data_IF_820769691249
#
_entry.id   IF_820769691249
#
_cell.length_a   1.000
_cell.length_b   1.000
_cell.length_c   1.000
_cell.angle_alpha   90.00
_cell.angle_beta   90.00
_cell.angle_gamma   90.00
#
_symmetry.space_group_name_H-M   'P 1'
#
loop_
_entity.id
_entity.type
_entity.pdbx_description
1 polymer ?
#
# COMPACT_ATOMS: atom_id res chain seq x y z
N UNK A 1 -56.22 -3.40 1.21
CA UNK A 1 -55.41 -4.92 1.82
C UNK A 1 -53.99 -4.84 0.51
N UNK A 2 -52.28 -4.46 1.56
CA UNK A 2 -51.43 -4.38 0.22
C UNK A 2 -51.01 -5.84 -0.51
N UNK A 3 -51.49 -6.36 -1.62
CA UNK A 3 -51.30 -7.17 -2.22
C UNK A 3 -50.16 -7.86 -2.09
N UNK A 4 -49.80 -8.86 -1.43
CA UNK A 4 -48.55 -9.58 -0.63
C UNK A 4 -48.61 -10.15 -2.09
N UNK A 5 -46.63 -10.38 -2.76
CA UNK A 5 -46.18 -11.13 -3.41
C UNK A 5 -46.39 -12.33 -2.86
N UNK A 6 -46.69 -13.60 -3.54
CA UNK A 6 -46.49 -15.35 -3.35
C UNK A 6 -46.00 -15.69 -4.64
N UNK A 7 -44.89 -17.11 -4.31
CA UNK A 7 -44.54 -17.93 -5.37
C UNK A 7 -45.65 -18.78 -5.69
N UNK A 8 -45.26 -19.81 -6.42
CA UNK A 8 -46.44 -20.46 -7.10
C UNK A 8 -47.12 -21.28 -6.40
N UNK A 9 -46.22 -21.69 -4.87
CA UNK A 9 -46.87 -22.52 -3.99
C UNK A 9 -47.73 -21.98 -2.97
N UNK A 10 -48.14 -20.41 -3.67
CA UNK A 10 -48.99 -19.92 -2.12
C UNK A 10 -48.14 -18.77 -1.03
N UNK A 11 -47.39 -19.27 -0.84
CA UNK A 11 -46.00 -18.81 0.16
C UNK A 11 -45.88 -17.13 -0.21
N UNK A 12 -46.02 -16.57 1.12
CA UNK A 12 -45.80 -15.17 0.76
C UNK A 12 -44.02 -15.03 0.83
N UNK A 13 -43.84 -13.58 -0.46
CA UNK A 13 -42.35 -13.72 -0.30
C UNK A 13 -41.91 -12.32 0.73
N UNK A 14 -40.95 -11.97 0.78
CA UNK A 14 -40.43 -11.22 1.62
C UNK A 14 -40.46 -9.83 0.34
N UNK A 15 -38.96 -8.81 1.16
CA UNK A 15 -38.91 -7.90 0.23
C UNK A 15 -37.50 -8.60 -0.82
N UNK A 16 -37.26 -7.95 -1.77
CA UNK A 16 -35.87 -8.92 -2.22
C UNK A 16 -36.12 -10.01 -2.76
N UNK A 17 -36.45 -11.06 -1.97
CA UNK A 17 -37.10 -12.39 -2.36
C UNK A 17 -38.02 -12.62 -3.92
N UNK A 18 -37.27 -13.28 -4.91
CA UNK A 18 -38.23 -13.86 -5.97
C UNK A 18 -38.17 -15.21 -6.27
N UNK A 19 -39.61 -15.92 -7.21
CA UNK A 19 -38.92 -17.08 -7.76
C UNK A 19 -38.44 -16.76 -9.19
N UNK A 20 -38.17 -17.81 -10.01
CA UNK A 20 -37.65 -17.29 -11.01
C UNK A 20 -38.65 -19.15 -11.76
N UNK A 21 -38.12 -18.90 -13.21
CA UNK A 21 -39.16 -19.63 -14.11
C UNK A 21 -38.59 -21.03 -13.91
N UNK A 22 -37.71 -21.40 -13.39
CA UNK A 22 -37.06 -22.72 -13.22
C UNK A 22 -37.25 -23.41 -11.80
N UNK A 23 -38.26 -22.80 -10.99
CA UNK A 23 -38.53 -22.69 -9.49
C UNK A 23 -37.58 -22.46 -8.22
N UNK A 24 -35.87 -21.82 -8.82
CA UNK A 24 -35.28 -21.78 -7.72
C UNK A 24 -35.61 -20.33 -7.36
N UNK A 25 -35.34 -19.95 -5.90
CA UNK A 25 -35.46 -18.96 -5.28
C UNK A 25 -34.33 -18.17 -5.72
N UNK A 26 -34.59 -16.67 -5.43
CA UNK A 26 -33.48 -15.55 -5.63
C UNK A 26 -34.17 -14.51 -4.51
N UNK A 27 -32.66 -14.22 -3.71
CA UNK A 27 -33.02 -13.01 -2.92
C UNK A 27 -32.07 -11.92 -3.87
N UNK A 28 -32.09 -10.70 -3.80
CA UNK A 28 -31.18 -9.62 -3.95
C UNK A 28 -31.28 -8.54 -2.60
N UNK A 29 -30.34 -8.07 -2.82
CA UNK A 29 -30.08 -6.98 -1.63
C UNK A 29 -28.88 -5.89 -2.15
N UNK A 30 -28.70 -4.85 -1.80
CA UNK A 30 -27.78 -3.95 -1.67
C UNK A 30 -26.77 -3.72 -0.86
N UNK A 31 -25.25 -4.14 -0.47
CA UNK A 31 -24.62 -4.10 0.36
C UNK A 31 -24.15 -2.21 0.70
N UNK A 32 -23.82 -2.52 1.62
CA UNK A 32 -23.24 -1.02 1.88
C UNK A 32 -22.02 -0.37 1.27
N UNK A 33 -21.30 -1.06 0.07
CA UNK A 33 -20.76 -0.34 -0.83
C UNK A 33 -21.16 -0.03 -1.89
N UNK A 34 -22.71 0.23 -1.70
CA UNK A 34 -23.85 0.58 -2.51
C UNK A 34 -23.41 -0.72 -4.19
N UNK A 35 -23.39 -2.08 -4.05
CA UNK A 35 -23.33 -2.82 -4.93
C UNK A 35 -24.62 -4.02 -4.74
N UNK A 36 -25.08 -4.06 -6.03
CA UNK A 36 -26.21 -4.87 -5.41
C UNK A 36 -26.05 -6.64 -5.57
N UNK A 37 -25.72 -7.05 -5.13
CA UNK A 37 -25.96 -9.00 -5.01
C UNK A 37 -27.62 -9.51 -5.37
N UNK A 38 -27.05 -11.20 -5.55
CA UNK A 38 -27.80 -11.91 -5.48
C UNK A 38 -26.88 -12.90 -4.96
N UNK A 39 -28.25 -13.97 -4.32
CA UNK A 39 -28.25 -15.41 -4.06
C UNK A 39 -29.26 -16.28 -4.69
N UNK A 40 -29.17 -17.48 -4.85
CA UNK A 40 -29.94 -18.65 -5.16
C UNK A 40 -30.22 -19.69 -4.36
N UNK A 41 -31.04 -20.17 -3.85
CA UNK A 41 -31.49 -21.78 -3.28
C UNK A 41 -32.60 -22.55 -4.19
N UNK A 42 -32.93 -23.37 -3.59
CA UNK A 42 -33.49 -24.55 -4.08
C UNK A 42 -35.35 -24.22 -3.42
N UNK A 43 -35.16 -24.08 -2.26
CA UNK A 43 -36.05 -23.85 -1.05
C UNK A 43 -36.51 -22.65 -0.56
N UNK A 44 -37.28 -22.19 -0.13
CA UNK A 44 -37.28 -20.80 0.79
C UNK A 44 -36.48 -20.87 1.69
N UNK A 45 -36.53 -22.00 2.30
CA UNK A 45 -36.24 -21.91 4.08
C UNK A 45 -34.92 -21.70 3.77
N UNK A 46 -33.88 -22.44 2.85
CA UNK A 46 -32.36 -22.02 2.73
C UNK A 46 -32.05 -21.05 1.93
N UNK A 47 -33.35 -20.17 1.19
CA UNK A 47 -33.00 -18.55 1.11
C UNK A 47 -32.68 -17.97 2.03
N UNK A 48 -33.52 -18.37 2.74
CA UNK A 48 -34.02 -17.25 4.04
C UNK A 48 -32.58 -17.38 5.20
N UNK A 49 -32.18 -18.69 5.58
CA UNK A 49 -30.98 -18.67 6.23
C UNK A 49 -29.77 -18.24 5.69
N UNK A 50 -29.76 -18.19 4.37
CA UNK A 50 -28.91 -17.15 3.36
C UNK A 50 -29.01 -15.41 3.87
N UNK A 51 -29.98 -15.29 3.56
CA UNK A 51 -30.46 -14.21 3.59
C UNK A 51 -30.14 -13.39 5.19
N UNK A 52 -30.45 -14.29 6.52
CA UNK A 52 -30.22 -13.82 7.69
C UNK A 52 -28.53 -13.79 8.05
N UNK A 53 -28.06 -14.54 7.01
CA UNK A 53 -26.35 -14.34 7.14
C UNK A 53 -26.01 -13.32 6.38
N UNK A 54 -26.44 -12.83 5.71
CA UNK A 54 -26.06 -11.59 4.56
C UNK A 54 -26.44 -10.58 5.26
N UNK A 55 -27.80 -10.60 6.23
CA UNK A 55 -28.03 -9.32 6.53
C UNK A 55 -27.60 -9.07 7.93
N UNK A 56 -27.06 -10.52 8.29
CA UNK A 56 -25.64 -10.08 9.99
C UNK A 56 -24.24 -9.34 9.35
N UNK A 57 -24.17 -10.21 8.33
CA UNK A 57 -22.63 -9.19 7.45
C UNK A 57 -22.85 -7.91 7.57
N UNK A 58 -23.90 -7.63 6.38
CA UNK A 58 -24.38 -6.25 6.05
C UNK A 58 -24.75 -5.07 7.27
N UNK A 59 -24.80 -5.79 8.65
CA UNK A 59 -25.23 -5.19 9.49
C UNK A 59 -24.29 -5.19 10.64
N UNK A 60 -22.51 -5.84 10.35
CA UNK A 60 -21.70 -5.63 10.66
C UNK A 60 -20.46 -4.53 9.83
N UNK A 61 -21.08 -4.32 8.83
CA UNK A 61 -20.28 -3.65 7.88
C UNK A 61 -19.56 -4.49 6.47
N UNK A 62 -19.70 -6.13 6.97
CA UNK A 62 -18.54 -6.92 6.10
C UNK A 62 -18.63 -6.53 4.52
N UNK A 63 -18.31 -6.17 3.85
CA UNK A 63 -18.16 -6.31 2.08
C UNK A 63 -17.57 -7.35 1.89
N UNK A 64 -18.69 -8.31 1.10
CA UNK A 64 -18.44 -9.86 0.43
C UNK A 64 -17.76 -9.45 -1.01
N UNK A 65 -17.35 -7.96 -1.55
CA UNK A 65 -16.51 -7.70 -2.05
C UNK A 65 -14.90 -7.51 -1.98
N UNK A 66 -15.00 -9.09 -2.88
CA UNK A 66 -13.13 -9.60 -2.43
C UNK A 66 -12.30 -8.41 -4.01
N UNK A 67 -11.23 -8.24 -3.75
CA UNK A 67 -10.55 -7.37 -4.27
C UNK A 67 -9.13 -8.31 -4.25
N UNK A 68 -8.57 -8.33 -5.44
CA UNK A 68 -6.94 -8.96 -5.09
C UNK A 68 -6.29 -7.85 -4.45
N UNK A 69 -4.93 -8.20 -4.04
CA UNK A 69 -3.79 -7.33 -4.02
C UNK A 69 -3.63 -5.79 -4.09
N UNK A 70 -3.70 -6.59 -5.69
CA UNK A 70 -2.75 -4.99 -6.86
C UNK A 70 -4.46 -4.17 -6.65
N UNK A 71 -5.45 -4.48 -6.72
CA UNK A 71 -6.90 -3.02 -6.98
C UNK A 71 -6.75 -2.89 -5.32
N UNK A 72 -6.24 -3.42 -4.66
CA UNK A 72 -5.86 -3.00 -3.16
C UNK A 72 -5.04 -2.10 -2.81
N UNK A 73 -3.88 -2.18 -3.27
CA UNK A 73 -2.63 -1.57 -3.09
C UNK A 73 -3.07 -0.14 -4.27
N UNK A 74 -3.50 -0.33 -5.22
CA UNK A 74 -3.70 0.88 -5.95
C UNK A 74 -5.29 1.83 -5.27
N UNK A 75 -6.13 1.38 -4.58
CA UNK A 75 -6.45 1.82 -3.72
C UNK A 75 -5.97 2.82 -2.63
N UNK A 76 -5.45 2.23 -1.68
CA UNK A 76 -4.69 2.83 -1.02
C UNK A 76 -3.82 3.91 -1.36
N UNK A 77 -2.71 3.69 -2.32
CA UNK A 77 -1.96 4.47 -3.38
C UNK A 77 -2.87 5.96 -3.39
N UNK A 78 -4.24 5.43 -4.12
CA UNK A 78 -5.17 6.75 -4.81
C UNK A 78 -5.17 7.56 -3.18
N UNK A 79 -5.17 6.84 -1.98
CA UNK A 79 -5.79 7.44 -0.48
C UNK A 79 -4.77 8.49 -0.04
N UNK A 80 -3.63 8.62 -0.29
CA UNK A 80 -2.46 9.43 -0.36
C UNK A 80 -1.88 10.51 -1.15
N UNK A 81 -2.93 11.67 -0.27
CA UNK A 81 -2.79 12.93 -0.81
C UNK A 81 -1.27 13.61 -1.01
N UNK A 82 -0.97 13.74 0.71
CA UNK A 82 0.40 14.51 0.83
C UNK A 82 1.59 13.52 0.88
N UNK A 83 2.03 12.61 0.32
CA UNK A 83 2.91 11.93 -0.45
C UNK A 83 4.01 12.76 -1.18
N UNK A 84 5.43 12.79 -0.76
CA UNK A 84 6.42 13.66 -1.34
C UNK A 84 6.40 12.68 -2.44
N UNK A 85 6.44 13.33 -3.76
CA UNK A 85 6.58 12.95 -5.28
C UNK A 85 7.68 11.60 -5.41
N UNK A 86 8.81 11.62 -5.07
CA UNK A 86 9.67 11.15 -4.84
C UNK A 86 9.45 9.97 -3.89
N UNK A 87 8.78 9.61 -3.30
CA UNK A 87 7.96 8.26 -2.59
C UNK A 87 7.34 7.94 -3.30
N UNK A 88 5.77 8.60 -3.76
CA UNK A 88 4.78 7.91 -4.64
C UNK A 88 5.85 7.56 -5.68
N UNK A 89 6.65 8.06 -6.38
CA UNK A 89 7.37 7.40 -7.76
C UNK A 89 8.38 6.14 -7.57
N UNK A 90 8.76 6.20 -6.34
CA UNK A 90 9.08 4.87 -5.23
C UNK A 90 8.41 3.81 -4.96
N UNK A 91 7.32 4.46 -4.53
CA UNK A 91 6.22 3.38 -4.62
C UNK A 91 5.23 2.53 -5.79
N UNK A 92 5.30 3.45 -6.56
CA UNK A 92 4.87 3.01 -8.09
C UNK A 92 5.72 2.26 -8.53
N UNK A 93 7.14 2.21 -8.81
CA UNK A 93 7.90 1.66 -9.52
C UNK A 93 7.88 0.09 -8.83
N UNK A 94 7.93 -0.05 -7.48
CA UNK A 94 7.99 -1.82 -7.14
C UNK A 94 6.39 -2.06 -7.03
N UNK A 95 5.88 -1.32 -7.28
CA UNK A 95 4.25 -1.98 -7.73
C UNK A 95 4.19 -2.35 -8.86
N UNK A 96 4.85 -1.54 -9.89
CA UNK A 96 4.14 -1.65 -10.87
C UNK A 96 5.90 -2.90 -11.74
N UNK A 97 6.92 -3.14 -11.47
CA UNK A 97 7.65 -4.35 -11.48
C UNK A 97 7.97 -5.16 -10.59
N UNK A 98 7.60 -5.38 -9.40
CA UNK A 98 7.56 -6.59 -8.36
C UNK A 98 6.37 -7.14 -8.19
N UNK A 99 5.00 -6.22 -7.74
CA UNK A 99 3.98 -6.46 -7.28
C UNK A 99 2.84 -7.14 -8.19
N UNK A 100 3.04 -5.93 -8.98
CA UNK A 100 1.62 -6.22 -9.99
C UNK A 100 1.73 -7.70 -10.78
N UNK A 101 2.72 -8.21 -11.19
CA UNK A 101 2.96 -9.85 -11.76
C UNK A 101 3.17 -11.05 -10.79
N UNK A 102 3.12 -10.69 -9.76
CA UNK A 102 3.55 -11.31 -8.73
C UNK A 102 2.24 -12.30 -8.52
N UNK A 103 2.39 -13.33 -7.78
CA UNK A 103 1.14 -14.36 -7.41
C UNK A 103 0.86 -13.99 -6.20
N UNK A 104 1.16 -13.26 -5.39
CA UNK A 104 0.40 -12.48 -4.05
C UNK A 104 0.40 -11.27 -4.63
N UNK A 105 0.27 -10.75 -5.78
CA UNK A 105 0.00 -9.39 -6.19
C UNK A 105 -1.88 -9.60 -6.78
N UNK A 106 -1.80 -10.74 -7.47
CA UNK A 106 -2.98 -11.15 -7.91
C UNK A 106 -3.69 -11.89 -7.23
N UNK A 107 -3.13 -12.66 -6.07
CA UNK A 107 -3.86 -13.18 -4.98
C UNK A 107 -5.45 -12.39 -4.39
N UNK A 108 -6.45 -12.79 -3.77
CA UNK A 108 -7.16 -12.44 -3.04
C UNK A 108 -6.86 -11.29 -1.83
N UNK A 109 -7.29 -10.59 -1.68
CA UNK A 109 -7.29 -10.12 -0.24
C UNK A 109 -7.44 -10.83 0.93
N UNK A 110 -8.96 -11.63 0.92
CA UNK A 110 -9.78 -12.68 1.50
C UNK A 110 -8.63 -14.25 1.92
N UNK A 111 -8.14 -14.40 0.68
CA UNK A 111 -7.14 -15.62 0.83
C UNK A 111 -5.74 -15.82 0.88
N UNK A 112 -4.83 -14.66 1.64
CA UNK A 112 -3.45 -14.49 1.87
C UNK A 112 -3.47 -14.52 3.35
N UNK A 113 -2.14 -15.18 3.58
CA UNK A 113 -2.00 -15.84 5.30
C UNK A 113 -0.51 -15.24 4.96
N UNK A 114 -0.28 -15.21 6.34
CA UNK A 114 1.16 -14.58 6.85
C UNK A 114 2.12 -15.63 6.13
N UNK A 115 1.92 -16.42 5.70
CA UNK A 115 2.75 -17.96 5.32
C UNK A 115 3.14 -17.45 4.00
N UNK A 116 2.22 -16.78 3.13
CA UNK A 116 2.27 -16.00 1.48
C UNK A 116 3.08 -14.92 1.58
N UNK A 117 2.93 -13.93 2.30
CA UNK A 117 3.75 -12.96 2.53
C UNK A 117 4.98 -13.47 2.89
N UNK A 118 5.56 -14.19 3.86
CA UNK A 118 6.54 -14.60 4.19
C UNK A 118 7.76 -15.03 2.77
N UNK A 119 7.25 -16.12 2.56
CA UNK A 119 7.22 -16.99 1.19
C UNK A 119 7.45 -15.91 0.00
N UNK A 120 7.00 -15.13 -0.16
CA UNK A 120 6.93 -14.10 -1.51
C UNK A 120 8.21 -13.48 -0.87
N UNK A 121 8.59 -12.69 0.51
CA UNK A 121 9.52 -11.96 0.61
C UNK A 121 11.20 -12.76 0.94
N UNK A 122 10.77 -14.07 0.99
CA UNK A 122 12.03 -15.14 1.17
C UNK A 122 12.27 -15.37 -1.05
N UNK A 123 11.22 -15.44 -1.86
CA UNK A 123 11.43 -15.29 -3.17
C UNK A 123 11.83 -14.19 -3.73
N UNK A 124 11.97 -12.98 -3.25
CA UNK A 124 12.69 -11.94 -3.37
C UNK A 124 13.95 -11.68 -3.04
N UNK A 125 14.24 -12.39 -1.93
CA UNK A 125 15.90 -12.56 -1.58
C UNK A 125 16.42 -13.49 -2.34
N UNK A 126 15.88 -15.00 -2.63
CA UNK A 126 16.77 -15.57 -3.72
C UNK A 126 16.90 -14.60 -5.25
N UNK A 127 16.02 -14.15 -5.56
CA UNK A 127 16.43 -13.13 -6.59
C UNK A 127 17.30 -12.19 -6.62
N UNK A 128 17.94 -11.88 -5.30
CA UNK A 128 18.86 -10.88 -5.08
C UNK A 128 18.83 -9.25 -4.68
N UNK A 129 17.42 -9.08 -4.74
CA UNK A 129 16.91 -8.24 -3.96
C UNK A 129 17.38 -7.80 -2.38
N UNK A 130 17.93 -6.83 -1.78
CA UNK A 130 18.11 -6.40 -0.84
C UNK A 130 16.92 -6.08 0.12
N UNK A 131 16.90 -6.50 1.32
CA UNK A 131 16.46 -6.03 2.51
C UNK A 131 15.89 -4.68 2.75
N UNK A 132 16.69 -3.85 2.23
CA UNK A 132 16.61 -2.53 2.05
C UNK A 132 15.18 -2.50 1.32
N UNK A 133 14.98 -2.91 0.28
CA UNK A 133 14.41 -3.09 -1.41
C UNK A 133 12.94 -3.78 -0.59
N UNK A 134 13.25 -5.15 0.28
CA UNK A 134 11.97 -5.67 0.60
C UNK A 134 11.02 -5.06 1.71
N UNK A 135 12.08 -4.34 2.72
CA UNK A 135 11.32 -3.23 2.99
C UNK A 135 10.96 -2.06 2.84
N UNK A 136 11.07 -1.85 1.39
CA UNK A 136 10.02 -0.74 0.83
C UNK A 136 9.22 -1.63 0.22
N UNK A 137 9.19 -2.59 -0.69
CA UNK A 137 7.67 -3.39 -0.80
C UNK A 137 6.79 -3.51 0.57
N UNK A 138 7.18 -4.26 1.46
CA UNK A 138 6.63 -4.60 2.80
C UNK A 138 5.58 -2.87 3.16
N UNK A 139 6.36 -1.78 2.95
CA UNK A 139 5.89 -0.58 3.43
C UNK A 139 4.60 -0.17 2.47
N UNK A 140 4.28 -0.81 1.23
CA UNK A 140 3.51 -1.10 0.50
C UNK A 140 2.48 -1.93 0.43
N UNK A 141 2.62 -3.44 0.92
CA UNK A 141 1.86 -4.61 1.34
C UNK A 141 1.37 -4.01 2.48
N UNK A 142 1.83 -3.55 3.66
CA UNK A 142 1.60 -3.73 5.02
C UNK A 142 0.13 -2.90 5.22
N UNK A 143 0.54 -1.30 4.71
CA UNK A 143 -0.26 -0.18 4.80
C UNK A 143 -1.59 -0.45 4.00
N UNK A 144 -1.40 -1.23 2.68
CA UNK A 144 -2.96 -1.79 2.10
C UNK A 144 -3.33 -3.19 2.44
N UNK A 145 -3.37 -3.77 3.35
CA UNK A 145 -3.50 -4.86 3.99
C UNK A 145 -4.82 -4.31 5.12
N UNK A 146 -3.83 -2.98 5.83
CA UNK A 146 -4.21 -2.40 6.97
C UNK A 146 -5.36 -1.68 6.65
N UNK A 147 -5.51 -0.63 5.20
CA UNK A 147 -6.54 -0.36 4.84
C UNK A 147 -7.94 -1.59 4.67
N UNK A 148 -7.50 -2.76 4.42
CA UNK A 148 -8.10 -3.57 4.10
C UNK A 148 -9.10 -4.52 5.48
N UNK A 149 -8.03 -4.57 6.30
CA UNK A 149 -8.84 -4.37 8.20
C UNK A 149 -9.69 -3.70 8.38
N UNK A 150 -9.37 -2.05 8.25
CA UNK A 150 -10.10 -0.71 8.71
C UNK A 150 -11.32 -0.73 7.70
N UNK A 151 -11.66 -1.67 6.50
CA UNK A 151 -12.63 -1.68 5.77
C UNK A 151 -13.77 -2.65 6.01
N UNK A 152 -12.71 -4.06 6.75
CA UNK A 152 -13.35 -5.08 7.83
C UNK A 152 -13.83 -5.82 6.51
N UNK A 153 -12.83 -5.97 5.75
CA UNK A 153 -12.33 -7.00 4.40
C UNK A 153 -11.80 -8.13 5.42
N UNK A 154 -10.99 -8.25 5.85
CA UNK A 154 -10.26 -9.06 6.84
C UNK A 154 -9.95 -8.63 8.37
N UNK A 155 -10.42 -9.57 8.82
CA UNK A 155 -10.14 -9.39 10.49
C UNK A 155 -9.04 -9.35 10.74
N UNK A 156 -7.64 -9.35 10.14
CA UNK A 156 -6.45 -9.16 10.79
C UNK A 156 -5.23 -9.06 9.73
N UNK A 157 -4.56 -8.44 9.53
CA UNK A 157 -3.37 -7.98 8.96
C UNK A 157 -2.31 -9.16 8.61
N UNK A 158 -2.39 -9.68 7.63
CA UNK A 158 -1.39 -10.92 7.23
C UNK A 158 0.12 -10.77 7.23
N UNK A 159 0.11 -8.93 6.93
CA UNK A 159 1.86 -8.92 6.56
C UNK A 159 2.45 -8.24 8.36
N UNK A 160 1.62 -8.20 9.45
CA UNK A 160 2.30 -7.69 10.59
C UNK A 160 3.39 -9.12 11.17
N UNK A 161 4.26 -8.57 11.17
CA UNK A 161 5.65 -8.67 11.74
C UNK A 161 5.86 -9.67 10.76
N UNK A 162 6.09 -9.45 9.45
CA UNK A 162 6.81 -10.58 8.21
C UNK A 162 7.93 -9.78 7.89
N UNK A 163 8.04 -8.58 8.23
CA UNK A 163 9.88 -8.16 8.31
C UNK A 163 10.84 -8.20 9.45
N UNK A 164 10.33 -8.72 10.56
CA UNK A 164 11.02 -9.09 11.94
C UNK A 164 12.71 -10.06 11.52
N UNK A 165 12.71 -10.96 10.80
CA UNK A 165 13.52 -11.28 10.47
C UNK A 165 14.56 -10.79 9.43
N UNK A 166 14.03 -9.80 9.01
CA UNK A 166 15.22 -8.80 8.16
C UNK A 166 15.88 -7.54 8.06
N UNK A 167 16.83 -8.03 8.98
CA UNK A 167 17.42 -7.11 9.98
C UNK A 167 19.07 -6.81 8.48
N UNK A 168 18.86 -5.87 8.15
CA UNK A 168 19.79 -5.32 7.88
C UNK A 168 21.26 -5.23 8.13
N UNK A 169 22.52 -5.69 7.76
CA UNK A 169 23.82 -5.53 7.84
C UNK A 169 24.11 -3.74 7.69
N UNK A 170 23.87 -3.14 8.73
CA UNK A 170 24.19 -2.02 8.46
C UNK A 170 25.46 -1.76 8.37
N UNK A 171 26.27 -1.96 7.26
CA UNK A 171 27.13 -0.95 6.74
C UNK A 171 27.71 0.01 7.63
N UNK A 172 28.86 -0.44 8.26
CA UNK A 172 29.17 0.98 9.14
C UNK A 172 29.90 1.98 8.36
N UNK A 173 29.12 3.02 7.70
CA UNK A 173 29.57 4.42 6.90
C UNK A 173 30.63 4.67 8.20
N UNK A 174 31.99 5.28 7.89
CA UNK A 174 33.53 5.65 8.68
C UNK A 174 33.07 7.29 7.91
N UNK A 175 33.06 8.41 9.08
CA UNK A 175 33.15 9.63 8.52
C UNK A 175 34.83 9.78 7.83
N UNK A 176 35.07 10.51 7.17
CA UNK A 176 36.11 10.99 6.81
C UNK A 176 36.94 11.33 7.80
N UNK A 177 38.36 11.14 8.17
CA UNK A 177 39.39 12.23 8.82
C UNK A 177 39.59 13.47 8.43
N UNK A 178 40.15 14.25 8.97
CA UNK A 178 40.60 15.92 8.49
C UNK A 178 42.04 15.47 7.11
N UNK A 179 42.09 14.76 7.45
CA UNK A 179 43.40 14.15 6.58
C UNK A 179 43.41 13.83 5.30
N UNK A 180 42.09 12.92 5.22
CA UNK A 180 41.41 12.17 4.30
C UNK A 180 40.39 13.35 3.52
N UNK A 181 39.84 14.36 3.78
CA UNK A 181 39.38 15.48 3.63
C UNK A 181 40.10 16.48 2.88
N UNK A 182 41.18 16.52 3.41
CA UNK A 182 42.32 17.33 2.61
C UNK A 182 43.12 16.43 1.53
N UNK A 183 43.50 15.43 1.65
CA UNK A 183 44.03 14.92 0.82
C UNK A 183 42.79 14.17 -0.65
N UNK A 184 41.41 14.42 -0.05
CA UNK A 184 40.40 14.73 -0.91
C UNK A 184 40.32 15.59 -2.33
N UNK A 185 40.09 16.42 -1.11
CA UNK A 185 40.20 17.71 -1.76
C UNK A 185 41.42 18.09 -2.51
N UNK A 186 42.74 17.99 -2.44
CA UNK A 186 43.85 18.34 -3.33
C UNK A 186 44.07 17.29 -4.75
N UNK A 187 43.45 15.87 -3.94
CA UNK A 187 42.90 15.16 -5.62
C UNK A 187 42.06 15.74 -6.64
N UNK A 188 41.18 16.12 -6.31
CA UNK A 188 40.40 16.88 -6.90
C UNK A 188 40.99 18.25 -7.76
N UNK A 189 41.50 19.14 -7.10
CA UNK A 189 42.36 20.25 -7.62
C UNK A 189 43.45 20.10 -9.08
N UNK A 190 44.01 18.60 -8.78
CA UNK A 190 45.22 18.21 -9.10
C UNK A 190 44.62 17.47 -10.47
N UNK A 191 43.53 16.77 -10.35
CA UNK A 191 42.63 16.52 -11.82
C UNK A 191 42.03 17.77 -12.39
N UNK A 192 42.74 17.82 -13.67
CA UNK A 192 41.92 18.94 -14.50
C UNK A 192 40.75 19.03 -14.82
N UNK A 193 40.02 17.57 -14.96
CA UNK A 193 38.79 17.51 -15.28
C UNK A 193 37.84 17.73 -14.10
N UNK A 194 38.38 17.52 -13.14
CA UNK A 194 38.16 17.83 -11.37
C UNK A 194 37.82 18.93 -10.98
N UNK A 195 38.58 19.61 -11.77
CA UNK A 195 39.22 21.24 -10.65
C UNK A 195 37.82 21.81 -10.47
N UNK A 196 37.27 22.13 -11.78
CA UNK A 196 35.53 22.66 -11.73
C UNK A 196 34.84 22.49 -11.02
N UNK A 197 34.74 21.47 -10.13
CA UNK A 197 33.98 20.63 -9.03
C UNK A 197 34.23 21.17 -7.85
N UNK A 198 35.82 21.09 -7.30
CA UNK A 198 36.16 21.78 -6.45
C UNK A 198 35.35 22.43 -4.83
N UNK A 199 34.81 23.94 -6.08
CA UNK A 199 33.92 24.57 -5.17
C UNK A 199 32.54 23.89 -4.50
N UNK A 200 32.36 23.12 -5.38
CA UNK A 200 31.26 22.01 -4.78
C UNK A 200 31.44 21.23 -3.85
N UNK A 201 32.36 20.47 -3.75
CA UNK A 201 32.84 19.29 -2.91
C UNK A 201 33.51 20.04 -1.41
N UNK A 202 34.15 21.37 -1.71
CA UNK A 202 34.59 22.08 -0.15
C UNK A 202 33.20 22.79 0.71
N UNK A 203 32.41 23.00 -0.42
CA UNK A 203 30.91 23.58 0.13
C UNK A 203 30.27 22.38 1.25
N UNK A 204 30.37 21.44 -0.01
CA UNK A 204 29.45 20.25 1.17
C UNK A 204 30.45 19.63 2.21
N UNK A 205 31.44 19.53 1.95
CA UNK A 205 32.04 19.03 3.26
C UNK A 205 32.05 19.98 4.44
N UNK A 206 32.25 21.19 4.29
CA UNK A 206 32.07 22.41 5.22
C UNK A 206 31.16 22.78 5.56
N UNK A 207 29.99 22.77 5.00
CA UNK A 207 28.30 22.85 5.42
C UNK A 207 27.59 21.74 5.29
N UNK A 208 28.32 20.37 5.23
CA UNK A 208 27.26 19.32 5.92
C UNK A 208 26.02 19.27 5.06
N UNK A 209 26.09 20.04 3.84
CA UNK A 209 24.57 20.33 3.52
C UNK A 209 24.11 18.92 2.35
N UNK A 210 23.05 17.85 2.31
CA UNK A 210 22.97 16.66 1.97
C UNK A 210 22.57 17.53 0.34
N UNK A 211 23.02 16.33 -0.07
CA UNK A 211 23.28 16.23 -1.38
C UNK A 211 21.62 15.52 -2.10
N UNK A 212 20.67 16.18 -2.56
CA UNK A 212 19.27 15.75 -3.21
C UNK A 212 19.33 16.16 -4.63
N UNK A 213 18.44 15.12 -5.32
CA UNK A 213 17.93 15.40 -6.56
C UNK A 213 17.67 16.18 -7.41
N UNK A 214 16.82 17.19 -6.69
CA UNK A 214 15.94 18.44 -7.05
C UNK A 214 17.23 19.61 -6.58
N UNK A 215 18.26 19.41 -7.70
CA UNK A 215 19.48 20.22 -7.85
C UNK A 215 19.97 20.77 -6.45
N UNK A 216 21.51 20.45 -6.47
CA UNK A 216 22.42 21.69 -5.62
C UNK A 216 22.55 22.90 -6.53
N UNK A 217 20.73 23.37 -6.18
CA UNK A 217 21.21 25.14 -6.39
C UNK A 217 21.62 25.31 -4.78
N UNK A 218 22.85 25.50 -4.62
CA UNK A 218 23.19 26.13 -3.68
C UNK A 218 22.52 27.41 -3.50
N UNK A 219 21.68 27.53 -2.85
CA UNK A 219 20.75 28.92 -2.76
C UNK A 219 21.47 29.37 -1.28
N UNK A 220 22.71 29.42 -1.49
CA UNK A 220 23.02 29.83 -0.21
C UNK A 220 22.31 31.01 0.42
N UNK A 221 21.43 30.93 1.21
CA UNK A 221 20.60 32.39 1.28
C UNK A 221 21.44 33.72 2.14
N UNK A 222 22.50 34.18 1.20
CA UNK A 222 23.38 34.75 1.51
C UNK A 222 22.76 36.63 2.31
N UNK A 223 21.42 36.56 1.45
CA UNK A 223 20.33 37.67 1.76
C UNK A 223 19.27 37.22 2.28
N UNK A 224 18.86 36.89 3.52
CA UNK A 224 17.38 37.34 4.06
C UNK A 224 18.04 37.77 5.14
N UNK A 225 17.78 39.33 5.60
CA UNK A 225 18.19 39.58 6.53
C UNK A 225 16.99 38.73 8.30
N UNK A 226 17.59 38.75 8.82
CA UNK A 226 17.09 38.14 10.12
C UNK A 226 16.04 38.86 10.62
N UNK A 227 14.95 37.70 10.80
CA UNK A 227 13.88 38.17 11.09
C UNK A 227 13.14 38.95 12.44
N UNK A 228 14.52 38.83 13.09
CA UNK A 228 15.00 39.62 14.22
C UNK A 228 15.46 41.03 13.96
N UNK A 229 16.21 41.20 12.96
CA UNK A 229 16.53 42.62 12.58
C UNK A 229 15.35 44.09 12.97
N UNK A 230 15.40 44.45 14.26
CA UNK A 230 14.19 45.24 14.38
C UNK A 230 13.79 44.91 15.47
N UNK A 231 13.84 44.08 16.56
CA UNK A 231 13.26 43.86 17.85
C UNK A 231 14.39 44.41 18.73
N UNK A 232 14.31 45.72 19.31
CA UNK A 232 15.57 46.63 20.26
C UNK A 232 14.27 47.38 20.81
#
# INVERSE_FOLDING_TARGET
MANRRKDKNGKVLKKGESQRKDNTYMYRWVGNDRQPGCIYARNLSELREMEEEINKEIAMGISRKTYSLNEQIERYLKTKVNLASSTKENYRYYFEHVLRESSIGKAKVIDIRKSDVLLFYNSLLEQGLSIGTIKIIHKIIHPALQLACDDNVIAKNPADGCTKEYVEDIEKKYALTFEEEKEFLDRIQMRQRMKRYYPMYAILIQTGLRISDDHVIIRLKLDKPSKYAGLS
#
